data_IF_572586024271
#
_entry.id   IF_572586024271
#
_cell.length_a   1.000
_cell.length_b   1.000
_cell.length_c   1.000
_cell.angle_alpha   90.00
_cell.angle_beta   90.00
_cell.angle_gamma   90.00
#
_symmetry.space_group_name_H-M   'P 1'
#
loop_
_entity.id
_entity.type
_entity.pdbx_description
1 polymer ?
#
# COMPACT_ATOMS: atom_id res chain seq x y z
N UNK A 1 -2.79 -41.63 -5.81
CA UNK A 1 -2.93 -42.59 -4.56
C UNK A 1 -2.33 -42.25 -3.48
N UNK A 2 -1.98 -41.73 -2.22
CA UNK A 2 -2.88 -42.03 -1.30
C UNK A 2 -3.48 -40.99 -0.49
N UNK A 3 -4.54 -40.77 -0.30
CA UNK A 3 -5.10 -39.40 0.81
C UNK A 3 -4.74 -39.93 2.00
N UNK A 4 -4.79 -39.11 3.19
CA UNK A 4 -5.07 -38.98 4.17
C UNK A 4 -4.41 -37.26 5.05
N UNK A 5 -5.38 -36.81 6.25
CA UNK A 5 -6.58 -36.61 6.38
C UNK A 5 -6.57 -35.56 7.31
N UNK A 6 -7.61 -34.37 6.63
CA UNK A 6 -7.72 -33.27 8.29
C UNK A 6 -8.23 -33.88 8.91
N UNK A 7 -7.69 -33.62 10.61
CA UNK A 7 -8.12 -33.49 11.25
C UNK A 7 -8.81 -32.68 12.60
N UNK A 8 -9.47 -32.20 12.48
CA UNK A 8 -10.30 -30.61 13.49
C UNK A 8 -10.10 -31.55 15.23
N UNK A 9 -9.51 -31.39 16.13
CA UNK A 9 -9.63 -31.55 17.64
C UNK A 9 -10.22 -31.22 18.04
N UNK A 10 -11.44 -31.64 18.15
CA UNK A 10 -12.58 -31.45 19.38
C UNK A 10 -11.98 -31.22 20.51
N UNK A 11 -12.58 -30.10 21.45
CA UNK A 11 -11.70 -29.88 22.59
C UNK A 11 -12.52 -31.21 23.96
N UNK A 12 -12.33 -31.46 24.64
CA UNK A 12 -12.84 -32.14 25.55
C UNK A 12 -11.63 -32.01 26.54
N UNK A 13 -12.72 -31.22 27.89
CA UNK A 13 -12.07 -30.60 28.66
C UNK A 13 -12.00 -31.74 29.66
N UNK A 14 -10.89 -32.06 30.33
CA UNK A 14 -11.01 -32.85 31.57
C UNK A 14 -9.62 -32.10 32.15
N UNK A 15 -9.73 -31.77 33.57
CA UNK A 15 -9.02 -30.91 34.63
C UNK A 15 -7.73 -31.93 34.88
N UNK A 16 -6.36 -31.30 35.12
CA UNK A 16 -5.48 -30.82 35.74
C UNK A 16 -4.32 -30.78 35.16
N UNK A 17 -3.62 -29.58 35.67
CA UNK A 17 -2.04 -29.10 35.59
C UNK A 17 -1.97 -28.81 33.62
N UNK A 18 -2.41 -28.11 33.18
CA UNK A 18 -1.93 -27.48 31.85
C UNK A 18 -0.67 -26.99 31.83
N UNK A 19 0.46 -27.22 32.12
CA UNK A 19 1.60 -26.18 31.55
C UNK A 19 1.29 -25.72 30.34
N UNK A 20 1.11 -23.99 30.80
CA UNK A 20 1.00 -23.51 29.22
C UNK A 20 2.07 -23.85 28.36
N UNK A 21 2.51 -24.71 27.58
CA UNK A 21 3.79 -25.05 26.78
C UNK A 21 3.21 -23.70 25.92
N UNK A 22 3.43 -22.50 25.94
CA UNK A 22 3.70 -21.33 24.89
C UNK A 22 4.68 -21.30 24.64
N UNK A 23 5.35 -22.25 23.59
CA UNK A 23 6.78 -22.28 22.56
C UNK A 23 6.84 -20.41 22.37
N UNK A 24 7.52 -19.83 23.01
CA UNK A 24 7.69 -18.23 22.69
C UNK A 24 7.74 -18.18 21.58
N UNK A 25 6.69 -17.63 20.29
CA UNK A 25 6.94 -17.05 19.32
C UNK A 25 8.35 -16.73 18.78
N UNK A 26 8.64 -16.96 17.69
CA UNK A 26 9.72 -16.62 17.20
C UNK A 26 9.28 -14.85 16.11
N UNK A 27 9.54 -14.08 16.18
CA UNK A 27 8.76 -13.00 15.51
C UNK A 27 9.65 -11.34 15.38
N UNK A 28 9.63 -11.11 14.47
CA UNK A 28 9.91 -9.92 14.32
C UNK A 28 8.53 -8.77 13.66
N UNK A 29 8.51 -8.13 14.32
CA UNK A 29 7.80 -6.49 14.02
C UNK A 29 8.61 -5.42 13.63
N UNK A 30 8.15 -5.63 12.37
CA UNK A 30 8.87 -4.39 11.33
C UNK A 30 7.85 -2.57 11.95
N UNK A 31 8.55 -2.06 12.61
CA UNK A 31 7.45 -0.75 12.80
C UNK A 31 8.37 0.20 12.08
N UNK A 32 7.33 1.01 11.14
CA UNK A 32 7.53 1.88 9.82
C UNK A 32 6.67 3.18 10.53
N UNK A 33 7.68 4.05 10.49
CA UNK A 33 7.44 5.92 10.37
C UNK A 33 7.42 6.43 9.38
N UNK A 34 7.04 7.58 9.44
CA UNK A 34 7.57 8.40 8.11
C UNK A 34 7.23 10.32 8.36
N UNK A 35 8.38 10.34 8.10
CA UNK A 35 7.97 12.04 8.37
C UNK A 35 7.42 12.95 6.74
N UNK A 36 7.58 11.99 5.56
CA UNK A 36 7.40 12.47 4.16
C UNK A 36 5.49 12.74 4.11
N UNK A 37 4.94 13.47 4.78
CA UNK A 37 3.53 13.25 5.01
C UNK A 37 2.86 14.67 3.86
N UNK A 38 1.70 14.88 3.85
CA UNK A 38 1.23 15.68 3.24
C UNK A 38 1.17 15.97 1.90
N UNK A 39 1.00 17.02 1.33
CA UNK A 39 0.86 17.05 -0.37
C UNK A 39 1.47 16.44 -1.46
N UNK A 40 3.03 16.96 -0.80
CA UNK A 40 4.32 16.40 -1.31
C UNK A 40 4.89 15.33 -1.00
N UNK A 41 4.52 14.59 -0.04
CA UNK A 41 4.96 13.58 0.38
C UNK A 41 4.33 12.08 0.12
N UNK A 42 4.92 10.71 0.48
CA UNK A 42 4.64 9.90 0.22
C UNK A 42 2.95 9.11 0.12
N UNK A 43 2.64 8.59 -0.86
CA UNK A 43 1.18 8.13 -0.41
C UNK A 43 1.02 6.98 -0.53
N UNK A 44 1.89 6.09 -0.78
CA UNK A 44 2.08 4.25 -0.40
C UNK A 44 3.49 3.79 0.14
N UNK A 45 3.53 2.86 1.20
CA UNK A 45 4.52 2.77 1.54
C UNK A 45 4.44 0.62 1.12
N UNK A 46 5.36 0.35 0.47
CA UNK A 46 5.50 -1.12 -0.21
C UNK A 46 7.01 -1.60 1.11
N UNK A 47 6.51 -2.88 1.89
CA UNK A 47 7.61 -3.40 2.01
C UNK A 47 7.65 -5.07 1.67
N UNK A 48 8.76 -4.84 0.92
CA UNK A 48 9.33 -6.01 0.41
C UNK A 48 10.14 -6.99 0.97
N UNK A 49 9.90 -8.21 1.31
CA UNK A 49 10.41 -8.85 2.32
C UNK A 49 11.10 -10.48 1.43
N UNK A 50 12.29 -10.79 1.26
CA UNK A 50 12.83 -11.23 0.78
C UNK A 50 13.50 -12.48 2.07
N UNK A 51 13.50 -13.46 1.94
CA UNK A 51 13.35 -14.89 2.84
C UNK A 51 15.11 -15.35 2.16
N UNK A 52 15.60 -15.97 3.07
CA UNK A 52 17.00 -16.95 2.38
C UNK A 52 16.67 -17.52 1.43
N UNK A 53 15.82 -18.79 1.64
CA UNK A 53 15.30 -18.97 -0.32
C UNK A 53 15.04 -18.27 -1.32
N UNK A 54 15.06 -16.91 -1.46
CA UNK A 54 14.60 -16.13 -2.28
C UNK A 54 12.95 -15.82 -2.33
N UNK A 55 12.25 -16.23 -1.36
CA UNK A 55 10.88 -15.78 -1.49
C UNK A 55 10.55 -14.62 -1.27
N UNK A 56 9.82 -14.01 -2.05
CA UNK A 56 9.41 -12.64 -1.54
C UNK A 56 7.71 -12.38 -1.56
N UNK A 57 8.11 -11.86 0.00
CA UNK A 57 6.39 -11.14 -0.37
C UNK A 57 6.45 -9.54 0.16
N UNK A 58 5.13 -9.22 -0.15
CA UNK A 58 4.65 -7.36 0.11
C UNK A 58 3.97 -7.65 0.50
N UNK A 59 3.76 -6.13 1.33
CA UNK A 59 2.65 -5.68 2.12
C UNK A 59 2.75 -4.13 1.65
N UNK A 60 2.31 -3.42 1.32
CA UNK A 60 1.65 -2.23 1.04
C UNK A 60 0.85 -1.81 2.32
N UNK A 61 0.81 0.02 2.16
CA UNK A 61 -0.20 0.76 3.40
C UNK A 61 0.18 2.05 2.59
N UNK A 62 -1.56 2.85 2.27
CA UNK A 62 -1.11 3.94 2.14
C UNK A 62 -1.11 4.64 2.95
N UNK A 63 -0.60 6.21 2.97
CA UNK A 63 -0.19 7.57 3.07
C UNK A 63 -1.26 8.80 2.83
N UNK A 64 -2.11 9.54 3.65
CA UNK A 64 -2.39 10.68 3.47
C UNK A 64 -3.53 10.70 4.03
N UNK A 65 -4.84 11.94 3.55
CA UNK A 65 -5.64 12.41 3.90
C UNK A 65 -6.57 11.04 4.28
N UNK A 66 -7.45 10.59 5.10
CA UNK A 66 -8.73 9.86 5.47
C UNK A 66 -7.97 8.16 5.70
N UNK A 67 -6.82 8.12 5.72
CA UNK A 67 -6.01 6.86 5.95
C UNK A 67 -5.75 7.29 7.39
N UNK A 68 -5.10 5.45 8.50
CA UNK A 68 -4.98 5.69 9.68
C UNK A 68 -3.73 6.27 9.70
N UNK A 69 -3.22 6.31 11.31
CA UNK A 69 -1.86 7.33 11.51
C UNK A 69 -0.49 6.53 11.28
N UNK A 70 0.19 6.85 11.53
CA UNK A 70 1.85 6.53 11.56
C UNK A 70 2.23 6.82 12.76
N UNK A 71 2.91 5.74 13.06
CA UNK A 71 3.70 4.00 12.76
C UNK A 71 2.63 3.11 12.47
N UNK A 72 2.99 2.46 11.62
CA UNK A 72 2.47 1.03 11.34
C UNK A 72 3.15 -0.08 11.52
N UNK A 73 2.49 -1.12 11.53
CA UNK A 73 3.55 -2.55 12.11
C UNK A 73 3.16 -3.71 11.27
N UNK A 74 4.34 -4.24 10.64
CA UNK A 74 4.29 -5.41 10.01
C UNK A 74 4.75 -6.62 10.81
N UNK A 75 3.93 -7.84 10.70
CA UNK A 75 4.20 -8.69 11.73
C UNK A 75 5.15 -9.86 10.63
N UNK A 76 6.70 -10.33 10.92
CA UNK A 76 7.23 -11.30 10.30
C UNK A 76 7.15 -12.63 11.26
N UNK A 77 6.65 -13.48 11.00
CA UNK A 77 6.17 -14.62 11.80
C UNK A 77 7.75 -15.68 10.92
N UNK A 78 8.58 -16.40 12.26
CA UNK A 78 9.64 -17.45 11.46
C UNK A 78 8.80 -18.33 11.35
N UNK A 79 9.32 -19.15 10.13
CA UNK A 79 8.79 -20.66 10.23
C UNK A 79 9.63 -21.45 10.40
N UNK A 80 9.55 -22.89 10.95
CA UNK A 80 10.79 -23.83 10.86
C UNK A 80 11.41 -24.24 9.50
N UNK A 81 12.59 -24.00 9.59
CA UNK A 81 13.49 -24.49 8.45
C UNK A 81 13.73 -23.71 7.76
N UNK A 82 13.34 -22.37 8.02
CA UNK A 82 13.84 -20.72 7.43
C UNK A 82 15.03 -20.13 8.34
N UNK A 83 16.12 -20.63 7.53
CA UNK A 83 17.26 -20.30 8.61
C UNK A 83 18.14 -19.10 7.51
N UNK A 84 18.26 -18.22 8.16
CA UNK A 84 19.78 -17.25 7.24
C UNK A 84 19.02 -15.85 7.57
N UNK A 85 19.64 -15.23 6.22
CA UNK A 85 19.43 -13.66 6.06
C UNK A 85 17.96 -13.49 5.74
N UNK A 86 17.44 -12.30 6.37
CA UNK A 86 15.73 -11.98 5.44
C UNK A 86 16.37 -10.50 5.30
N UNK A 87 16.10 -10.10 4.12
CA UNK A 87 15.54 -8.83 3.84
C UNK A 87 14.79 -8.07 3.87
N UNK A 88 14.54 -7.04 3.89
CA UNK A 88 13.51 -6.24 4.69
C UNK A 88 13.74 -4.69 3.68
N UNK A 89 12.74 -4.05 2.64
CA UNK A 89 13.06 -3.55 1.85
C UNK A 89 12.00 -2.34 1.73
N UNK A 90 12.07 -0.88 2.34
CA UNK A 90 10.60 -0.26 2.67
C UNK A 90 11.06 0.78 1.07
N UNK A 91 9.80 0.91 0.58
CA UNK A 91 9.82 1.57 -0.54
C UNK A 91 8.30 3.02 -0.27
N UNK A 92 8.80 4.08 -0.14
CA UNK A 92 8.23 5.13 0.09
C UNK A 92 7.66 5.89 -1.07
N UNK A 93 7.02 5.82 -2.10
CA UNK A 93 6.35 6.32 -3.20
C UNK A 93 5.21 6.97 -3.50
N UNK A 94 5.18 7.78 -3.89
CA UNK A 94 4.46 9.26 -4.63
C UNK A 94 4.11 9.16 -5.77
N UNK A 95 2.71 8.78 -6.34
CA UNK A 95 2.43 9.05 -7.76
C UNK A 95 3.00 7.87 -8.61
N UNK A 96 3.08 6.57 -7.85
CA UNK A 96 3.96 5.48 -8.09
C UNK A 96 5.45 5.30 -8.65
N UNK A 97 5.85 6.52 -8.37
CA UNK A 97 7.16 6.82 -8.30
C UNK A 97 8.00 6.56 -7.07
N UNK A 98 9.37 6.43 -6.95
CA UNK A 98 10.17 6.10 -5.88
C UNK A 98 10.10 6.98 -5.34
N UNK A 99 10.15 7.49 -3.92
CA UNK A 99 11.05 8.62 -3.33
C UNK A 99 12.11 8.29 -2.46
N UNK A 100 11.97 7.33 -1.97
CA UNK A 100 12.74 7.11 -0.80
C UNK A 100 12.75 5.53 -0.43
N UNK A 101 13.96 4.70 -0.22
CA UNK A 101 13.91 3.47 -0.54
C UNK A 101 15.02 3.33 0.80
N UNK A 102 14.60 2.19 1.63
CA UNK A 102 15.42 1.66 2.77
C UNK A 102 15.30 0.18 2.46
N UNK A 103 16.57 -0.35 3.42
CA UNK A 103 17.01 -1.87 3.39
C UNK A 103 17.75 -1.97 4.46
N UNK A 104 16.80 -3.05 5.20
CA UNK A 104 17.76 -3.71 6.19
C UNK A 104 17.91 -5.55 6.19
N UNK A 105 18.81 -5.52 6.36
CA UNK A 105 18.81 -7.22 6.18
C UNK A 105 19.56 -7.83 8.05
N UNK A 106 18.53 -9.01 8.32
CA UNK A 106 18.46 -9.57 9.59
C UNK A 106 18.39 -11.04 9.99
N UNK A 107 18.44 -11.62 11.42
CA UNK A 107 18.37 -12.89 11.12
C UNK A 107 17.47 -13.44 12.63
N UNK A 108 16.30 -13.69 12.12
CA UNK A 108 15.12 -14.20 13.64
C UNK A 108 16.36 -14.84 15.04
N UNK A 109 15.50 -14.64 15.81
CA UNK A 109 16.44 -14.96 17.66
C UNK A 109 15.29 -15.70 17.83
N UNK A 110 15.50 -17.11 17.55
CA UNK A 110 14.60 -18.14 18.35
C UNK A 110 13.90 -18.29 19.51
N UNK A 111 12.52 -17.75 20.00
CA UNK A 111 11.95 -17.89 21.04
C UNK A 111 11.54 -16.34 21.55
N UNK A 112 11.85 -15.57 20.38
CA UNK A 112 11.90 -13.71 20.58
C UNK A 112 10.75 -13.07 19.76
N UNK A 113 10.17 -12.76 20.35
CA UNK A 113 9.70 -11.21 19.33
C UNK A 113 10.47 -10.12 19.71
N UNK A 114 10.91 -9.70 18.85
CA UNK A 114 11.92 -8.39 18.16
C UNK A 114 11.23 -7.48 17.78
N UNK A 115 11.53 -6.15 17.93
CA UNK A 115 11.27 -4.87 16.80
C UNK A 115 12.38 -4.57 15.91
N UNK A 116 11.93 -4.68 14.46
CA UNK A 116 12.93 -4.04 13.58
C UNK A 116 12.57 -2.62 13.05
N UNK A 117 13.26 -1.43 13.41
CA UNK A 117 12.67 0.02 13.19
C UNK A 117 12.62 0.34 12.08
N UNK A 118 11.78 0.98 11.27
CA UNK A 118 12.57 0.93 9.53
C UNK A 118 11.76 2.38 9.46
N UNK A 119 12.41 3.79 9.95
CA UNK A 119 11.52 5.21 9.51
C UNK A 119 12.16 5.37 7.51
N UNK A 120 10.96 6.22 7.00
CA UNK A 120 11.02 6.82 6.10
C UNK A 120 11.40 7.80 6.07
N UNK A 121 11.95 8.82 5.82
CA UNK A 121 13.30 9.57 5.97
C UNK A 121 12.96 10.55 5.23
N UNK A 122 12.57 12.01 4.77
CA UNK A 122 12.31 13.36 3.50
C UNK A 122 13.83 13.65 3.21
N UNK A 123 14.93 13.50 4.52
CA UNK A 123 16.20 13.79 4.01
C UNK A 123 16.61 12.38 2.97
N UNK A 124 16.12 11.23 3.34
CA UNK A 124 16.32 10.00 2.59
C UNK A 124 15.91 10.11 0.94
N UNK A 125 15.12 10.95 0.50
CA UNK A 125 14.21 11.34 -1.11
C UNK A 125 16.10 11.46 -1.80
N UNK A 126 16.15 10.66 -2.94
CA UNK A 126 16.98 10.72 -3.95
C UNK A 126 18.51 10.58 -3.02
N UNK A 127 18.20 10.07 -1.59
CA UNK A 127 19.52 9.66 -1.14
C UNK A 127 20.58 8.15 -1.89
N UNK A 128 21.68 8.68 -1.96
CA UNK A 128 22.76 7.16 -2.66
C UNK A 128 23.35 6.83 -1.98
N UNK A 129 23.59 5.48 -1.51
CA UNK A 129 24.47 4.66 -0.41
C UNK A 129 25.44 4.05 -0.65
N UNK A 130 26.82 3.32 -0.17
CA UNK A 130 27.17 2.26 -0.49
C UNK A 130 26.22 0.86 -0.74
N UNK A 131 26.97 -0.19 -1.86
CA UNK A 131 26.35 -0.88 -2.48
C UNK A 131 25.70 -1.97 -0.49
N UNK A 132 26.35 -2.04 0.14
CA UNK A 132 26.06 -2.44 1.63
C UNK A 132 25.77 -1.62 2.68
N UNK A 133 25.26 -0.48 1.96
CA UNK A 133 23.94 0.64 2.85
C UNK A 133 23.24 1.00 2.76
N UNK A 134 22.33 1.60 3.33
CA UNK A 134 21.01 2.12 3.41
C UNK A 134 21.26 3.83 4.24
N UNK A 135 19.88 4.64 3.40
CA UNK A 135 20.13 5.75 4.17
C UNK A 135 19.22 5.81 5.90
N UNK A 136 19.69 5.90 6.98
CA UNK A 136 19.49 5.68 7.92
C UNK A 136 18.71 7.36 8.86
N UNK A 137 18.79 7.12 10.09
CA UNK A 137 18.28 8.49 10.63
C UNK A 137 19.88 9.62 10.53
N UNK A 138 20.85 9.41 10.48
CA UNK A 138 22.12 10.00 10.53
C UNK A 138 23.21 9.71 9.48
N UNK A 139 22.50 9.29 8.24
CA UNK A 139 23.66 9.15 6.56
C UNK A 139 23.15 7.72 6.31
N UNK A 140 24.08 7.50 5.46
CA UNK A 140 24.21 6.36 5.22
C UNK A 140 24.81 5.34 5.77
N UNK A 141 24.28 3.83 6.42
CA UNK A 141 24.54 2.88 7.70
C UNK A 141 24.09 1.91 6.73
N UNK A 142 25.00 0.65 7.87
CA UNK A 142 24.94 -0.81 6.99
C UNK A 142 23.38 -1.10 6.83
N UNK A 143 23.27 -1.89 5.60
CA UNK A 143 22.40 -2.95 5.63
C UNK A 143 21.45 -4.07 6.74
N UNK A 144 23.03 -4.03 7.21
CA UNK A 144 22.94 -5.01 8.08
C UNK A 144 22.63 -5.29 9.51
N UNK A 145 22.04 -5.44 10.39
CA UNK A 145 21.53 -4.90 11.55
C UNK A 145 21.45 -6.58 12.32
N UNK A 146 22.98 -5.93 13.69
CA UNK A 146 23.13 -6.74 14.44
C UNK A 146 22.11 -7.00 15.20
N UNK A 147 21.86 -8.41 15.66
CA UNK A 147 21.45 -9.16 16.73
C UNK A 147 21.02 -8.01 18.04
N UNK A 148 21.69 -7.73 18.55
CA UNK A 148 21.80 -6.32 19.56
C UNK A 148 21.07 -5.23 19.80
N UNK A 149 21.13 -4.97 18.04
CA UNK A 149 20.28 -3.95 17.59
C UNK A 149 18.87 -4.11 17.64
N UNK A 150 18.31 -5.72 17.44
CA UNK A 150 17.08 -5.61 17.69
C UNK A 150 16.13 -5.51 19.64
N UNK A 151 15.93 -4.51 19.52
CA UNK A 151 15.09 -4.73 20.69
C UNK A 151 13.89 -5.65 21.19
N UNK A 152 13.69 -5.74 21.92
CA UNK A 152 12.13 -6.75 22.91
C UNK A 152 11.15 -5.36 22.36
N UNK A 153 10.32 -6.81 21.17
CA UNK A 153 8.89 -5.70 20.94
C UNK A 153 8.01 -5.82 22.40
N UNK A 154 7.76 -4.88 22.84
CA UNK A 154 6.68 -4.43 23.75
C UNK A 154 5.62 -3.89 23.30
N UNK A 155 4.98 -3.68 22.15
CA UNK A 155 4.01 -3.16 22.29
C UNK A 155 2.92 -3.91 21.66
N UNK A 156 1.42 -3.61 21.35
CA UNK A 156 0.54 -3.87 21.03
C UNK A 156 0.64 -3.99 19.34
N UNK A 157 0.33 -5.34 18.77
CA UNK A 157 0.34 -4.83 16.81
C UNK A 157 -0.53 -3.79 16.62
N UNK A 158 -0.31 -2.95 15.63
CA UNK A 158 -1.44 -1.62 15.35
C UNK A 158 -2.82 -2.40 14.47
N UNK A 159 -3.69 -1.75 14.69
CA UNK A 159 -4.87 -1.98 14.31
C UNK A 159 -4.80 -2.05 13.17
N UNK A 160 -4.28 -1.31 12.26
CA UNK A 160 -4.42 -1.15 10.51
C UNK A 160 -2.89 -1.25 10.17
N UNK A 161 -2.50 -2.66 10.28
CA UNK A 161 -0.98 -3.43 9.96
C UNK A 161 -0.64 -2.38 8.42
N UNK A 162 0.67 -3.11 7.88
CA UNK A 162 0.97 -2.61 6.73
C UNK A 162 0.54 -3.85 6.18
N UNK A 163 -0.42 -4.01 5.24
CA UNK A 163 -1.38 -5.49 4.74
C UNK A 163 -0.52 -6.02 3.81
N UNK A 164 -0.11 -7.00 4.09
CA UNK A 164 0.21 -7.79 2.99
C UNK A 164 -0.48 -8.06 1.79
N UNK A 165 -0.11 -7.55 1.05
CA UNK A 165 -0.84 -7.25 -0.48
C UNK A 165 -1.26 -8.95 -0.74
N UNK A 166 -2.72 -9.65 -1.41
CA UNK A 166 -3.57 -10.52 -1.26
C UNK A 166 -2.57 -11.42 -2.66
N UNK A 167 -1.44 -11.69 -2.30
CA UNK A 167 -1.57 -12.76 -3.92
C UNK A 167 -1.20 -14.37 -2.85
N UNK A 168 -2.53 -14.88 -2.55
CA UNK A 168 -2.86 -15.72 -1.60
C UNK A 168 -2.72 -16.43 -0.51
N UNK A 169 -3.51 -16.57 0.05
CA UNK A 169 -3.92 -17.64 1.41
C UNK A 169 -4.13 -17.11 2.98
N UNK A 170 -4.93 -16.78 3.08
CA UNK A 170 -5.24 -17.12 4.70
C UNK A 170 -4.85 -15.65 5.71
N UNK A 171 -5.48 -14.79 5.89
CA UNK A 171 -5.52 -13.77 6.96
C UNK A 171 -6.68 -14.38 7.89
N UNK A 172 -6.18 -15.08 9.29
CA UNK A 172 -6.84 -15.46 10.00
C UNK A 172 -6.21 -14.66 10.84
N UNK A 173 -6.96 -13.51 11.42
CA UNK A 173 -7.10 -12.64 12.53
C UNK A 173 -7.66 -13.24 13.44
N UNK A 174 -7.31 -14.00 14.93
CA UNK A 174 -7.80 -14.13 15.99
C UNK A 174 -8.36 -12.86 17.02
N UNK A 175 -9.72 -13.09 16.46
CA UNK A 175 -10.36 -12.04 17.40
C UNK A 175 -10.68 -13.21 18.82
N UNK A 176 -10.23 -13.32 19.42
CA UNK A 176 -10.04 -13.54 20.89
C UNK A 176 -10.78 -12.98 22.05
N UNK A 177 -11.59 -12.13 21.95
CA UNK A 177 -12.43 -11.85 23.26
C UNK A 177 -13.72 -11.90 23.56
N UNK A 178 -14.53 -12.75 24.04
CA UNK A 178 -15.87 -13.03 24.67
C UNK A 178 -16.88 -11.68 25.05
N UNK A 179 -17.78 -11.17 24.59
CA UNK A 179 -18.58 -10.14 24.90
C UNK A 179 -19.58 -11.16 25.77
N UNK A 180 -19.91 -10.33 26.24
CA UNK A 180 -21.25 -11.32 27.69
C UNK A 180 -22.58 -10.64 27.13
N UNK A 181 -23.32 -11.54 26.43
CA UNK A 181 -24.40 -11.41 26.67
C UNK A 181 -25.49 -12.38 27.69
N UNK A 182 -25.83 -12.05 29.12
CA UNK A 182 -26.07 -12.41 29.76
C UNK A 182 -27.40 -11.53 30.06
N UNK A 183 -28.36 -11.76 30.07
CA UNK A 183 -30.05 -11.75 30.33
C UNK A 183 -31.04 -12.19 29.29
N UNK A 184 -31.78 -12.86 29.60
CA UNK A 184 -33.11 -13.17 28.65
C UNK A 184 -34.25 -11.96 29.49
N UNK A 185 -35.28 -11.56 29.39
CA UNK A 185 -36.69 -12.57 29.36
C UNK A 185 -38.00 -12.48 27.99
N UNK A 186 -38.97 -13.26 28.37
CA UNK A 186 -39.79 -14.25 28.86
C UNK A 186 -40.19 -15.45 27.71
N UNK A 187 -39.98 -16.66 27.86
CA UNK A 187 -41.05 -17.70 26.96
C UNK A 187 -42.13 -17.01 26.34
N UNK A 188 -42.46 -17.71 25.20
CA UNK A 188 -43.49 -18.67 25.11
C UNK A 188 -43.78 -18.91 23.59
N UNK A 189 -44.16 -20.67 23.25
CA UNK A 189 -44.92 -20.87 22.14
C UNK A 189 -43.86 -21.97 21.35
N UNK A 190 -43.88 -22.73 22.19
CA UNK A 190 -43.37 -24.28 21.24
C UNK A 190 -44.49 -24.42 19.90
N UNK A 191 -43.56 -24.26 19.20
CA UNK A 191 -44.20 -25.01 17.21
C UNK A 191 -43.33 -26.30 16.77
N UNK A 192 -43.22 -27.20 17.60
CA UNK A 192 -42.95 -28.00 16.29
C UNK A 192 -43.32 -28.57 14.97
N UNK A 193 -42.93 -28.17 14.07
CA UNK A 193 -43.31 -29.08 12.29
C UNK A 193 -41.63 -29.40 11.90
N UNK A 194 -41.64 -30.62 11.69
CA UNK A 194 -40.70 -31.19 11.00
C UNK A 194 -40.62 -30.77 9.40
N UNK A 195 -40.37 -30.20 8.80
CA UNK A 195 -39.88 -30.01 7.58
C UNK A 195 -38.57 -29.85 6.81
N UNK A 196 -37.57 -30.56 6.56
CA UNK A 196 -36.31 -30.77 5.63
C UNK A 196 -36.58 -29.25 4.94
N UNK A 197 -35.51 -28.11 5.49
CA UNK A 197 -35.23 -27.38 4.71
C UNK A 197 -33.95 -27.63 4.34
N UNK A 198 -34.27 -27.64 2.74
CA UNK A 198 -33.35 -27.64 1.71
C UNK A 198 -32.90 -26.51 1.89
N UNK A 199 -31.39 -26.50 2.26
CA UNK A 199 -30.28 -25.30 2.40
C UNK A 199 -30.78 -24.50 0.76
N UNK A 200 -31.88 -23.40 0.36
CA UNK A 200 -31.94 -22.56 -0.25
C UNK A 200 -30.47 -21.80 -0.18
N UNK A 201 -29.56 -21.84 -1.06
CA UNK A 201 -28.63 -20.46 -1.19
C UNK A 201 -29.94 -19.47 -1.77
N UNK A 202 -29.73 -18.35 -0.59
CA UNK A 202 -30.53 -17.35 -0.60
C UNK A 202 -30.69 -16.12 0.57
N UNK A 203 -30.18 -14.94 -0.32
CA UNK A 203 -29.63 -14.17 -0.12
C UNK A 203 -28.90 -13.07 1.03
N UNK A 204 -27.58 -12.89 0.54
CA UNK A 204 -27.76 -10.91 0.66
C UNK A 204 -27.31 -10.69 -0.46
N UNK A 205 -28.70 -9.88 -1.26
CA UNK A 205 -28.62 -8.79 -2.29
C UNK A 205 -29.18 -9.08 -3.39
N UNK A 206 -29.98 -8.50 -4.02
CA UNK A 206 -30.49 -8.74 -5.15
C UNK A 206 -29.94 -8.29 -6.61
N UNK A 207 -28.79 -9.11 -6.78
CA UNK A 207 -27.80 -8.87 -8.08
C UNK A 207 -28.80 -8.90 -9.07
N UNK A 208 -28.57 -7.79 -9.82
CA UNK A 208 -29.73 -8.42 -11.30
C UNK A 208 -28.48 -7.93 -12.09
N UNK A 209 -28.26 -9.04 -13.27
CA UNK A 209 -27.57 -9.14 -14.33
C UNK A 209 -27.70 -8.41 -15.23
N UNK A 210 -27.04 -7.04 -15.48
CA UNK A 210 -26.64 -5.95 -16.03
C UNK A 210 -25.55 -6.55 -16.71
N UNK A 211 -25.12 -5.22 -18.03
CA UNK A 211 -24.02 -5.09 -18.39
C UNK A 211 -23.23 -4.73 -17.54
N UNK A 212 -21.48 -5.05 -17.55
CA UNK A 212 -20.44 -4.41 -16.73
C UNK A 212 -20.53 -2.82 -16.96
N UNK A 213 -20.60 -2.54 -15.34
CA UNK A 213 -20.82 -0.68 -15.50
C UNK A 213 -19.33 0.02 -14.60
N UNK A 214 -18.17 0.18 -14.77
CA UNK A 214 -17.17 0.88 -13.55
C UNK A 214 -18.19 1.74 -12.74
N UNK A 215 -18.33 1.10 -11.92
CA UNK A 215 -19.27 1.76 -10.92
C UNK A 215 -19.52 1.26 -9.28
N UNK A 216 -18.11 -0.24 -9.25
CA UNK A 216 -17.77 -0.22 -8.09
C UNK A 216 -18.73 -1.66 -7.37
N UNK A 217 -19.54 -2.63 -8.39
CA UNK A 217 -20.86 -3.20 -7.91
C UNK A 217 -20.30 -4.18 -9.42
N UNK A 218 -20.80 -5.81 -8.79
CA UNK A 218 -20.67 -7.03 -9.61
C UNK A 218 -22.12 -7.00 -10.43
N UNK A 219 -21.79 -6.34 -11.39
CA UNK A 219 -23.01 -5.52 -12.33
C UNK A 219 -23.44 -7.57 -12.85
N UNK A 220 -22.47 -8.19 -13.39
CA UNK A 220 -23.03 -9.30 -13.61
C UNK A 220 -23.40 -10.92 -12.82
N UNK A 221 -23.07 -10.32 -11.56
CA UNK A 221 -22.63 -11.70 -10.30
C UNK A 221 -22.06 -12.64 -10.78
N UNK A 222 -20.54 -12.49 -11.09
CA UNK A 222 -20.20 -13.52 -11.55
C UNK A 222 -19.11 -13.66 -9.84
N UNK A 223 -19.30 -12.69 -9.23
CA UNK A 223 -18.53 -12.49 -7.81
C UNK A 223 -17.10 -11.88 -8.24
N UNK A 224 -16.59 -11.36 -9.12
CA UNK A 224 -15.88 -10.30 -9.26
C UNK A 224 -16.97 -8.78 -9.36
N UNK A 225 -15.68 -7.79 -9.64
CA UNK A 225 -15.83 -6.54 -9.50
C UNK A 225 -15.19 -5.61 -10.45
N UNK A 226 -16.35 -5.01 -11.40
CA UNK A 226 -15.55 -4.16 -12.60
C UNK A 226 -15.05 -5.04 -13.27
N UNK A 227 -14.98 -5.98 -13.81
CA UNK A 227 -14.41 -6.92 -14.46
C UNK A 227 -14.62 -6.70 -16.02
N UNK A 228 -14.01 -7.07 -17.35
CA UNK A 228 -13.52 -7.10 -18.56
C UNK A 228 -13.92 -5.47 -18.95
N UNK A 229 -13.15 -4.73 -18.32
CA UNK A 229 -12.23 -3.37 -18.86
C UNK A 229 -10.91 -3.70 -18.98
N UNK A 230 -10.56 -3.31 -20.00
CA UNK A 230 -9.12 -2.66 -19.98
C UNK A 230 -8.07 -2.44 -19.53
N UNK A 231 -7.77 -2.16 -18.39
CA UNK A 231 -7.12 -1.84 -17.44
C UNK A 231 -5.58 -1.36 -18.09
N UNK A 232 -5.06 -1.81 -18.97
CA UNK A 232 -3.65 -1.68 -19.22
C UNK A 232 -3.49 -0.87 -20.17
N UNK A 233 -4.81 -0.45 -21.28
CA UNK A 233 -4.86 0.39 -22.45
C UNK A 233 -5.86 1.23 -22.51
N UNK A 234 -6.89 0.78 -21.73
CA UNK A 234 -8.27 1.98 -21.50
C UNK A 234 -7.91 3.18 -20.90
N UNK A 235 -7.97 4.41 -21.75
CA UNK A 235 -7.85 5.95 -21.30
C UNK A 235 -8.52 6.18 -20.68
N UNK A 236 -9.88 5.82 -20.29
CA UNK A 236 -10.77 5.82 -19.02
C UNK A 236 -11.26 4.75 -17.90
N UNK A 237 -9.69 3.98 -17.71
CA UNK A 237 -10.18 2.90 -16.67
C UNK A 237 -9.03 2.50 -16.49
N UNK A 238 -7.81 3.47 -16.95
CA UNK A 238 -6.08 3.04 -16.51
C UNK A 238 -6.08 2.68 -15.34
N UNK A 239 -5.20 1.40 -15.15
CA UNK A 239 -4.87 0.49 -13.73
C UNK A 239 -6.09 0.33 -12.63
N UNK A 240 -6.98 1.13 -12.83
CA UNK A 240 -8.64 1.24 -12.01
C UNK A 240 -9.47 1.32 -12.67
N UNK A 241 -10.47 0.73 -12.40
CA UNK A 241 -11.72 1.52 -12.92
C UNK A 241 -12.01 2.83 -12.77
N UNK A 242 -12.60 3.64 -14.04
CA UNK A 242 -13.04 5.31 -13.80
C UNK A 242 -11.53 5.87 -13.47
N UNK A 243 -10.48 5.59 -13.15
CA UNK A 243 -9.29 6.34 -13.65
C UNK A 243 -8.91 6.72 -15.34
N UNK A 244 -9.33 7.83 -14.97
CA UNK A 244 -9.47 8.40 -16.52
C UNK A 244 -7.88 9.33 -16.69
N UNK A 245 -6.96 8.69 -17.79
CA UNK A 245 -5.87 9.81 -17.76
C UNK A 245 -6.23 11.16 -18.51
N UNK A 246 -6.97 12.07 -17.63
CA UNK A 246 -7.29 13.55 -18.04
C UNK A 246 -5.97 14.45 -17.18
N UNK A 247 -5.49 14.64 -18.10
CA UNK A 247 -4.61 16.31 -17.24
C UNK A 247 -4.70 16.91 -17.93
N UNK A 248 -4.29 18.59 -17.09
CA UNK A 248 -4.47 19.41 -17.22
C UNK A 248 -3.84 20.36 -18.48
N UNK A 249 -4.33 20.74 -19.37
CA UNK A 249 -3.68 21.01 -20.53
C UNK A 249 -2.95 19.91 -21.00
N UNK A 250 -3.46 18.98 -21.03
CA UNK A 250 -2.43 17.98 -21.99
C UNK A 250 -3.27 16.44 -22.56
N UNK A 251 -2.60 16.02 -23.26
CA UNK A 251 -2.88 14.75 -23.69
C UNK A 251 -2.35 13.18 -23.17
N UNK A 252 -2.95 12.49 -22.37
CA UNK A 252 -2.98 11.22 -21.43
C UNK A 252 -2.81 10.43 -22.05
N UNK A 253 -2.23 9.15 -22.11
CA UNK A 253 -2.76 7.61 -23.04
C UNK A 253 -2.50 6.79 -21.27
N UNK A 254 -3.00 5.67 -21.78
CA UNK A 254 -2.86 4.70 -20.69
C UNK A 254 -1.34 3.61 -21.44
N UNK A 255 -1.00 3.26 -20.51
CA UNK A 255 0.16 2.61 -21.02
C UNK A 255 0.46 1.88 -20.29
N UNK A 256 0.37 0.31 -20.22
CA UNK A 256 0.41 -0.78 -19.64
C UNK A 256 -0.41 -0.27 -17.80
N UNK A 257 -0.96 0.22 -18.27
CA UNK A 257 -2.05 0.45 -16.76
C UNK A 257 -1.46 1.64 -16.17
N UNK A 258 -0.89 2.87 -16.43
CA UNK A 258 -0.24 3.94 -16.16
C UNK A 258 -0.74 5.09 -16.85
N UNK A 259 -1.64 5.75 -16.55
CA UNK A 259 -1.49 7.55 -17.14
C UNK A 259 -0.26 8.02 -17.37
N UNK A 260 0.39 8.38 -18.84
CA UNK A 260 1.17 8.91 -18.71
C UNK A 260 0.84 10.29 -19.74
N UNK A 261 1.17 11.44 -19.72
CA UNK A 261 1.16 12.22 -20.47
C UNK A 261 1.75 12.11 -22.07
N UNK A 262 1.45 12.32 -22.88
CA UNK A 262 2.12 12.02 -24.35
C UNK A 262 2.42 13.51 -24.78
N UNK A 263 1.50 14.06 -24.70
CA UNK A 263 1.59 15.39 -25.20
C UNK A 263 0.95 16.74 -24.18
N UNK A 264 1.86 18.52 -24.22
CA UNK A 264 0.97 19.69 -24.14
C UNK A 264 -0.47 19.67 -25.04
N UNK A 265 -1.17 20.56 -24.54
CA UNK A 265 -1.80 21.29 -25.27
C UNK A 265 -0.65 22.17 -26.03
N UNK A 266 -1.45 23.05 -26.82
CA UNK A 266 -0.53 23.71 -27.85
C UNK A 266 0.12 25.17 -26.72
N UNK A 267 1.26 25.56 -26.45
CA UNK A 267 1.25 26.34 -25.90
C UNK A 267 1.83 26.46 -24.56
N UNK A 268 1.44 25.13 -24.09
CA UNK A 268 1.58 24.64 -22.76
C UNK A 268 2.79 23.74 -22.77
N UNK A 269 3.70 24.06 -21.03
CA UNK A 269 4.19 23.01 -21.04
C UNK A 269 4.73 22.47 -19.79
N UNK A 270 5.31 21.42 -19.54
CA UNK A 270 5.56 20.58 -18.43
C UNK A 270 6.64 20.99 -17.58
N UNK A 271 6.81 22.46 -17.12
CA UNK A 271 7.76 23.13 -16.46
C UNK A 271 8.84 22.27 -15.44
N UNK A 272 8.12 21.73 -14.31
CA UNK A 272 8.57 21.14 -13.14
C UNK A 272 8.17 19.70 -13.66
N UNK A 273 8.62 18.80 -14.53
CA UNK A 273 8.68 17.20 -14.97
C UNK A 273 7.84 16.84 -14.21
N UNK A 274 6.54 17.24 -13.74
CA UNK A 274 5.61 16.33 -13.22
C UNK A 274 4.10 15.66 -13.58
N UNK A 275 4.22 14.62 -14.60
CA UNK A 275 3.52 13.87 -15.22
C UNK A 275 1.80 13.56 -14.09
N UNK A 276 1.82 14.61 -13.26
CA UNK A 276 0.90 14.19 -11.99
C UNK A 276 0.01 15.66 -12.31
N UNK A 277 0.22 16.31 -12.63
CA UNK A 277 -0.34 18.15 -12.27
C UNK A 277 -0.48 18.50 -14.09
N UNK A 278 -0.24 18.13 -14.81
CA UNK A 278 -0.55 18.44 -16.17
C UNK A 278 0.71 18.64 -17.32
N UNK A 279 0.34 20.39 -18.32
CA UNK A 279 1.05 20.79 -18.61
C UNK A 279 1.11 22.84 -17.71
N UNK A 280 1.41 22.76 -16.89
CA UNK A 280 1.01 24.32 -15.89
C UNK A 280 0.96 25.35 -16.35
N UNK A 281 1.86 25.66 -17.41
CA UNK A 281 2.84 26.99 -17.35
C UNK A 281 2.32 27.25 -19.08
N UNK A 282 1.42 28.10 -19.19
CA UNK A 282 1.09 28.94 -20.32
C UNK A 282 2.17 29.70 -20.87
N UNK A 283 3.26 29.01 -21.90
CA UNK A 283 4.34 29.49 -22.56
C UNK A 283 3.87 30.96 -23.15
N UNK A 284 2.72 31.30 -23.10
CA UNK A 284 2.92 32.88 -23.66
C UNK A 284 2.30 33.65 -23.04
N UNK A 285 2.26 33.76 -21.94
CA UNK A 285 1.49 34.73 -21.45
C UNK A 285 2.49 34.73 -19.86
N UNK A 286 2.93 33.54 -19.14
CA UNK A 286 3.89 33.49 -18.25
C UNK A 286 4.90 34.10 -18.28
N UNK A 287 5.21 35.09 -17.32
CA UNK A 287 6.29 36.06 -17.25
C UNK A 287 8.23 35.14 -16.84
N UNK A 288 7.79 34.57 -15.94
CA UNK A 288 8.72 33.28 -15.50
C UNK A 288 9.35 31.97 -16.60
N UNK A 289 8.13 31.97 -17.45
CA UNK A 289 8.38 30.90 -18.27
C UNK A 289 8.02 30.98 -19.91
N UNK A 290 8.20 32.31 -20.23
CA UNK A 290 7.83 32.91 -21.34
C UNK A 290 9.08 32.33 -22.86
N UNK A 291 7.84 31.84 -23.31
CA UNK A 291 8.45 30.99 -24.76
C UNK A 291 9.17 29.66 -24.41
N UNK A 292 9.74 29.66 -23.22
CA UNK A 292 9.83 27.93 -23.09
C UNK A 292 10.03 28.10 -21.03
N UNK A 293 9.96 27.41 -20.79
CA UNK A 293 10.57 26.55 -19.22
C UNK A 293 11.90 27.43 -18.60
N UNK A 294 11.30 27.92 -17.34
CA UNK A 294 12.41 28.96 -17.11
C UNK A 294 12.60 30.33 -18.15
N UNK A 295 12.48 30.79 -18.68
CA UNK A 295 12.66 31.96 -19.58
C UNK A 295 12.24 32.91 -18.89
N UNK A 296 12.57 34.13 -17.80
CA UNK A 296 12.29 35.43 -17.66
C UNK A 296 12.39 36.48 -17.73
N UNK A 297 11.03 37.37 -18.25
CA UNK A 297 10.87 38.51 -18.74
C UNK A 297 11.56 39.36 -17.58
N UNK A 298 12.30 39.34 -16.94
CA UNK A 298 12.89 40.24 -16.01
C UNK A 298 14.54 41.27 -16.08
N UNK A 299 15.01 41.05 -17.45
CA UNK A 299 16.42 41.09 -17.65
C UNK A 299 16.56 42.36 -18.34
N UNK A 300 16.34 44.01 -17.48
CA UNK A 300 16.83 45.45 -18.95
C UNK A 300 14.81 45.40 -18.60
N UNK A 301 14.74 46.13 -19.82
CA UNK A 301 13.26 46.35 -20.13
C UNK A 301 12.39 46.00 -20.70
N UNK A 302 12.37 44.22 -21.23
CA UNK A 302 11.21 43.42 -21.22
C UNK A 302 11.20 43.12 -19.80
N UNK A 303 9.57 43.28 -19.64
CA UNK A 303 9.34 42.92 -18.24
C UNK A 303 7.77 41.86 -18.60
N UNK A 304 7.33 41.57 -20.36
CA UNK A 304 6.31 41.08 -19.65
C UNK A 304 6.65 40.21 -21.49
N UNK A 305 5.68 38.89 -21.09
CA UNK A 305 5.54 38.13 -21.80
C UNK A 305 4.38 38.16 -23.19
N UNK A 306 4.48 38.11 -24.15
CA UNK A 306 3.93 38.34 -25.32
C UNK A 306 3.89 37.71 -26.60
N UNK A 307 2.85 36.60 -26.26
CA UNK A 307 3.10 35.54 -27.15
C UNK A 307 4.42 34.62 -27.36
N UNK A 308 5.26 34.30 -26.36
CA UNK A 308 5.89 33.59 -26.26
C UNK A 308 7.27 34.21 -26.59
N UNK A 309 7.30 35.63 -26.39
CA UNK A 309 8.63 36.51 -26.32
C UNK A 309 8.48 37.52 -25.27
N UNK A 310 9.57 37.62 -24.64
CA UNK A 310 10.01 39.01 -23.54
C UNK A 310 10.05 40.34 -24.53
N UNK A 311 8.62 41.24 -23.96
CA UNK A 311 8.82 42.39 -24.86
C UNK A 311 8.27 43.60 -23.41
N UNK A 312 8.78 44.82 -23.50
CA UNK A 312 8.43 45.83 -22.87
C UNK A 312 7.39 46.08 -22.39
N UNK A 313 6.16 46.07 -23.97
CA UNK A 313 4.43 46.15 -23.35
C UNK A 313 4.08 45.29 -24.84
N UNK A 314 2.56 44.63 -24.53
CA UNK A 314 2.30 43.88 -25.30
C UNK A 314 1.76 44.95 -26.56
N UNK A 315 1.31 44.77 -27.51
CA UNK A 315 0.54 45.40 -28.80
C UNK A 315 -0.70 44.83 -28.22
#
# INVERSE_FOLDING_TARGET
>A
MVRRSFLLALALIATLASCSNTTPRTQVMVVVDTDLRGPLGIDNVIATVIAPGGEVQMANASVGAGQPDWPRTLALVWEEGRRGLFTVRLSGNRGGGLLVQRTQRFTFQEGRTLMLRMDLFARCAGAVCGSEQTCGESGCRAIDVAASELTEWTGTPDPFPIDASAASMDASVPIDAPVPVDAPPPVDAFVEVDAFVEVDAGSIDSCVVTTETCNMRDDDCDGMTDEGFALDTDESNCGACGVACDFRNSTGECIAGFCEITACTANFDDCNLSGVDGCEIDLQTDEMHCGACGTRCNVGAARTCCRGSCARDCP
#
